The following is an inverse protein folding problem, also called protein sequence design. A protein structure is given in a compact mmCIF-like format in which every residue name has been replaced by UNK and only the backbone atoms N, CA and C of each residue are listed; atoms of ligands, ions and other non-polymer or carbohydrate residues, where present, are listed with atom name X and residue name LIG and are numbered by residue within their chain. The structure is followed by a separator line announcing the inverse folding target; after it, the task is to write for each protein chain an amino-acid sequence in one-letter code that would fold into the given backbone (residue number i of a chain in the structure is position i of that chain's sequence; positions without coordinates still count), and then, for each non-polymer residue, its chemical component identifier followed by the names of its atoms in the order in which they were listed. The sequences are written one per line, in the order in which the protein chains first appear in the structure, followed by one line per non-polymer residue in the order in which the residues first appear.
data_IF_978280451684
#
_entry.id   IF_978280451684
#
_cell.length_a   1.000
_cell.length_b   1.000
_cell.length_c   1.000
_cell.angle_alpha   90.00
_cell.angle_beta   90.00
_cell.angle_gamma   90.00
#
_symmetry.space_group_name_H-M   'P 1'
#
loop_
_entity.id
_entity.type
_entity.pdbx_description
1 polymer ?
#
# COMPACT_ATOMS: atom_id res chain seq x y z
N UNK A 1 25.30 27.84 -37.15
CA UNK A 1 26.36 28.10 -36.18
C UNK A 1 25.86 28.49 -34.65
N UNK A 2 25.94 27.80 -33.46
CA UNK A 2 25.25 27.79 -31.75
C UNK A 2 24.30 27.31 -31.55
N UNK A 3 24.28 26.11 -30.98
CA UNK A 3 24.76 25.66 -29.25
C UNK A 3 23.86 26.72 -28.87
N UNK A 4 22.97 25.73 -27.91
CA UNK A 4 23.11 24.81 -26.86
C UNK A 4 23.19 25.09 -25.95
N UNK A 5 21.47 25.07 -24.95
CA UNK A 5 21.74 24.49 -23.45
C UNK A 5 20.53 23.24 -23.02
N UNK A 6 20.76 22.43 -23.39
CA UNK A 6 20.42 21.27 -22.02
C UNK A 6 20.41 21.36 -20.90
N UNK A 7 19.34 20.94 -20.50
CA UNK A 7 18.68 20.47 -18.91
C UNK A 7 18.84 19.30 -18.46
N UNK A 8 20.11 18.94 -17.94
CA UNK A 8 20.39 17.94 -17.43
C UNK A 8 19.93 18.07 -16.11
N UNK A 9 18.83 17.46 -15.69
CA UNK A 9 18.43 16.95 -14.53
C UNK A 9 19.18 15.80 -13.65
N UNK A 10 20.30 16.40 -12.70
CA UNK A 10 20.87 15.46 -11.71
C UNK A 10 19.95 15.09 -10.91
N UNK A 11 19.45 13.58 -10.44
CA UNK A 11 18.86 13.51 -8.79
C UNK A 11 20.12 12.90 -8.33
N UNK A 12 20.49 13.27 -7.16
CA UNK A 12 21.48 12.62 -6.51
C UNK A 12 21.44 11.71 -5.90
N UNK A 13 21.95 10.53 -6.22
CA UNK A 13 22.74 8.96 -5.76
C UNK A 13 22.91 8.93 -4.61
N UNK A 14 22.46 8.58 -3.21
CA UNK A 14 23.14 8.56 -2.01
C UNK A 14 23.45 7.40 -2.07
N UNK A 15 24.76 6.85 -2.80
CA UNK A 15 25.35 5.32 -2.54
C UNK A 15 26.26 5.58 -1.00
N UNK A 16 25.43 4.68 -0.06
CA UNK A 16 26.22 4.56 1.19
C UNK A 16 26.90 3.63 0.70
N UNK A 17 27.54 3.30 0.38
CA UNK A 17 28.42 2.02 0.27
C UNK A 17 29.08 1.10 1.76
N UNK A 18 28.54 0.75 1.99
CA UNK A 18 28.80 -0.88 3.62
C UNK A 18 29.58 -1.83 2.51
N UNK A 19 30.51 -2.34 2.69
CA UNK A 19 31.23 -3.67 2.19
C UNK A 19 30.98 -4.02 3.40
N UNK A 20 29.82 -4.90 3.13
CA UNK A 20 30.04 -6.03 4.33
C UNK A 20 30.46 -7.22 3.57
N UNK A 21 31.24 -7.67 3.57
CA UNK A 21 32.40 -8.62 3.12
C UNK A 21 31.63 -10.26 2.93
N UNK A 22 31.28 -10.86 2.20
CA UNK A 22 30.69 -12.30 1.92
C UNK A 22 31.08 -13.38 3.11
N UNK A 23 29.87 -13.54 3.58
CA UNK A 23 30.02 -14.93 4.44
C UNK A 23 28.84 -15.56 3.67
N UNK A 24 28.80 -16.11 2.72
CA UNK A 24 28.28 -17.11 2.11
C UNK A 24 28.87 -18.40 2.67
N UNK A 25 28.69 -19.34 3.43
CA UNK A 25 29.82 -20.53 3.69
C UNK A 25 28.36 -21.09 2.18
N UNK A 26 29.33 -22.36 2.08
CA UNK A 26 29.04 -22.95 1.09
C UNK A 26 27.79 -23.99 0.76
N UNK A 27 26.88 -23.68 1.88
CA UNK A 27 26.45 -24.74 2.38
C UNK A 27 24.72 -23.49 2.57
N UNK A 28 24.23 -22.92 1.51
CA UNK A 28 22.86 -22.27 2.24
C UNK A 28 22.31 -22.07 2.69
N UNK A 29 22.84 -22.21 4.34
CA UNK A 29 21.94 -21.30 5.87
C UNK A 29 23.04 -20.47 6.26
N UNK A 30 22.96 -19.01 6.64
CA UNK A 30 23.05 -18.18 7.40
C UNK A 30 22.01 -18.07 8.34
N UNK A 31 22.84 -19.07 9.06
CA UNK A 31 22.91 -18.95 10.80
C UNK A 31 23.90 -18.53 11.24
N UNK A 32 22.80 -17.19 12.43
CA UNK A 32 21.75 -16.93 12.83
C UNK A 32 21.32 -16.00 11.56
N UNK A 33 20.03 -15.79 11.51
CA UNK A 33 19.22 -15.05 10.23
C UNK A 33 19.91 -13.46 11.26
N UNK A 34 20.65 -12.81 10.02
CA UNK A 34 20.72 -11.36 10.09
C UNK A 34 19.45 -10.60 9.96
N UNK A 35 19.36 -9.74 11.24
CA UNK A 35 18.15 -8.25 11.14
C UNK A 35 18.62 -7.46 10.24
N UNK A 36 17.72 -7.48 9.64
CA UNK A 36 17.84 -6.29 8.27
C UNK A 36 16.66 -5.53 8.47
N UNK A 37 16.70 -4.08 8.05
CA UNK A 37 15.51 -2.93 7.81
C UNK A 37 15.34 -2.99 6.80
N UNK A 38 13.96 -3.05 6.17
CA UNK A 38 13.27 -3.05 4.73
C UNK A 38 13.11 -1.38 5.14
N UNK A 39 13.06 -0.23 4.13
CA UNK A 39 12.98 0.90 4.15
C UNK A 39 12.09 0.68 2.68
N UNK A 40 11.01 1.78 2.68
CA UNK A 40 9.90 1.17 1.64
C UNK A 40 9.73 3.29 1.21
N UNK A 41 9.57 3.21 -0.10
CA UNK A 41 8.74 4.75 -0.21
C UNK A 41 7.86 4.33 -1.50
N UNK A 42 6.31 4.72 -1.42
CA UNK A 42 5.43 4.24 -2.24
C UNK A 42 4.92 5.62 -2.78
N UNK A 43 5.00 5.77 -3.69
CA UNK A 43 4.59 7.11 -4.51
C UNK A 43 3.47 7.10 -5.91
N UNK A 44 2.30 7.75 -5.72
CA UNK A 44 1.49 8.09 -6.33
C UNK A 44 1.51 9.07 -7.63
N UNK A 45 1.61 9.00 -8.83
CA UNK A 45 1.50 10.30 -9.51
C UNK A 45 0.33 10.17 -10.70
N UNK A 46 -0.51 8.98 -10.78
CA UNK A 46 -1.80 9.39 -11.22
C UNK A 46 -2.90 9.07 -10.25
N UNK A 47 -3.92 10.00 -9.93
CA UNK A 47 -4.50 9.78 -8.60
C UNK A 47 -5.69 8.74 -8.72
N UNK A 48 -4.83 8.12 -7.34
CA UNK A 48 -5.55 7.08 -6.29
C UNK A 48 -7.32 7.61 -6.36
N UNK A 49 -8.15 7.24 -7.02
CA UNK A 49 -9.79 7.70 -6.39
C UNK A 49 -10.36 6.69 -5.57
N UNK A 50 -10.59 7.10 -4.60
CA UNK A 50 -11.82 6.52 -3.68
C UNK A 50 -13.16 6.66 -4.64
N UNK A 51 -14.10 5.82 -4.26
CA UNK A 51 -15.30 6.28 -5.05
C UNK A 51 -16.35 5.81 -3.92
N UNK A 52 -16.85 6.70 -3.16
CA UNK A 52 -18.57 6.45 -2.51
C UNK A 52 -19.86 7.13 -2.96
N UNK A 53 -21.00 6.35 -2.59
CA UNK A 53 -22.30 6.98 -2.60
C UNK A 53 -22.34 8.40 -3.51
N UNK A 54 -22.09 9.16 -2.16
CA UNK A 54 -21.95 10.93 -2.34
C UNK A 54 -20.88 11.39 -2.47
N UNK A 55 -19.09 11.48 -2.56
CA UNK A 55 -18.32 11.96 -3.32
C UNK A 55 -17.58 10.92 -3.71
N UNK A 56 -16.37 11.67 -4.54
CA UNK A 56 -14.82 10.68 -4.67
C UNK A 56 -13.77 11.34 -4.00
N UNK A 57 -13.04 10.73 -3.64
CA UNK A 57 -12.05 11.11 -2.61
C UNK A 57 -10.46 10.87 -3.42
N UNK A 58 -10.13 11.73 -4.23
CA UNK A 58 -8.81 11.69 -4.65
C UNK A 58 -7.99 12.08 -4.27
N UNK A 59 -6.37 10.86 -4.59
CA UNK A 59 -5.39 11.64 -3.93
C UNK A 59 -3.97 12.14 -5.20
N UNK A 60 -4.01 13.50 -4.84
CA UNK A 60 -3.34 13.82 -6.07
C UNK A 60 -1.81 13.78 -5.94
N UNK A 61 -1.55 13.79 -4.99
CA UNK A 61 0.52 13.40 -4.28
C UNK A 61 0.11 12.60 -3.35
N UNK A 62 1.15 11.80 -3.72
CA UNK A 62 1.10 10.62 -2.59
C UNK A 62 3.06 10.59 -2.73
N UNK A 63 3.62 10.79 -0.99
CA UNK A 63 5.16 10.37 -0.98
C UNK A 63 4.74 9.79 0.64
N UNK A 64 4.62 8.23 0.64
CA UNK A 64 4.59 7.86 1.88
C UNK A 64 6.55 7.27 1.85
N UNK A 65 6.58 7.29 3.30
CA UNK A 65 8.13 6.99 3.52
C UNK A 65 7.96 5.95 4.75
N UNK A 66 8.59 4.38 5.14
CA UNK A 66 8.75 3.54 5.78
C UNK A 66 9.75 3.03 6.14
N UNK A 67 9.77 2.38 7.21
CA UNK A 67 10.38 1.39 7.49
C UNK A 67 10.14 0.10 8.49
N UNK A 68 10.47 -1.52 8.60
CA UNK A 68 10.25 -2.26 9.17
C UNK A 68 11.12 -2.98 8.90
N UNK A 69 11.11 -4.05 10.17
CA UNK A 69 12.73 -4.99 10.00
C UNK A 69 11.88 -6.24 10.04
N UNK A 70 13.10 -7.06 9.78
CA UNK A 70 12.62 -8.69 9.43
C UNK A 70 14.27 -9.22 9.11
N UNK A 71 14.13 -10.44 8.57
CA UNK A 71 15.74 -11.12 8.14
C UNK A 71 16.02 -11.72 7.06
N UNK A 72 17.45 -11.55 6.70
CA UNK A 72 17.93 -11.99 5.64
C UNK A 72 17.87 -13.81 5.55
N UNK A 73 17.19 -14.45 4.19
CA UNK A 73 17.17 -14.95 3.68
C UNK A 73 15.77 -15.88 3.70
N UNK A 74 14.90 -15.24 3.83
CA UNK A 74 13.00 -15.36 3.86
C UNK A 74 12.74 -14.86 2.25
N UNK A 75 13.50 -14.35 1.59
CA UNK A 75 13.19 -13.30 0.30
C UNK A 75 12.87 -12.01 1.02
N UNK A 76 12.36 -11.19 0.49
CA UNK A 76 11.49 -9.89 0.83
C UNK A 76 10.48 -10.30 1.21
N UNK A 77 9.91 -11.17 2.30
CA UNK A 77 8.56 -11.46 2.70
C UNK A 77 8.30 -10.24 3.63
N UNK A 78 7.27 -9.45 2.92
CA UNK A 78 6.72 -8.60 3.30
C UNK A 78 5.73 -8.77 4.44
N UNK A 79 5.86 -9.45 5.30
CA UNK A 79 4.92 -10.12 6.48
C UNK A 79 4.89 -9.42 7.11
N UNK A 80 4.36 -8.19 7.95
CA UNK A 80 5.04 -7.73 8.90
C UNK A 80 3.10 -7.06 9.71
N UNK A 81 3.23 -7.45 10.50
CA UNK A 81 1.89 -6.93 11.73
C UNK A 81 1.46 -5.29 11.45
N UNK A 82 2.57 -4.32 10.95
CA UNK A 82 2.49 -3.01 10.85
C UNK A 82 3.18 -2.28 10.00
N UNK A 83 2.09 -1.47 9.11
CA UNK A 83 3.23 -0.54 8.13
C UNK A 83 3.14 1.02 8.65
N UNK A 84 4.56 1.94 8.76
CA UNK A 84 4.88 2.83 9.37
C UNK A 84 4.98 3.46 8.94
N UNK A 85 4.21 4.72 8.54
CA UNK A 85 4.84 5.88 8.35
C UNK A 85 5.43 6.93 8.82
N UNK A 86 6.85 7.70 8.15
CA UNK A 86 7.93 8.64 9.07
C UNK A 86 7.06 9.70 8.94
N UNK A 87 7.40 10.98 9.88
CA UNK A 87 7.25 11.72 9.39
C UNK A 87 8.04 13.00 7.74
N UNK A 88 8.57 11.96 7.57
CA UNK A 88 8.86 12.62 6.04
C UNK A 88 7.80 12.45 5.04
N UNK A 89 6.62 11.65 5.09
CA UNK A 89 5.46 11.57 4.44
C UNK A 89 4.59 12.57 4.77
N UNK A 90 4.38 12.73 3.27
CA UNK A 90 2.76 14.15 3.12
C UNK A 90 2.61 13.57 1.19
N UNK A 91 0.90 13.91 1.53
CA UNK A 91 0.18 13.31 0.22
C UNK A 91 -0.54 14.98 0.31
N UNK A 92 -1.39 15.15 -0.67
CA UNK A 92 -2.14 16.16 -1.22
C UNK A 92 -3.89 14.99 -1.43
N UNK A 93 -5.15 15.15 -0.70
CA UNK A 93 -6.04 14.64 -1.08
C UNK A 93 -7.17 15.99 -1.56
N UNK A 94 -8.03 15.22 -2.20
CA UNK A 94 -9.48 16.05 -2.99
C UNK A 94 -10.31 15.53 -2.68
N UNK A 95 -11.31 16.47 -2.13
CA UNK A 95 -12.80 15.84 -2.06
C UNK A 95 -13.61 16.55 -3.34
N UNK A 96 -14.26 15.38 -4.61
CA UNK A 96 -15.20 15.96 -5.23
C UNK A 96 -16.36 15.72 -5.05
N UNK A 97 -17.48 16.50 -4.22
CA UNK A 97 -18.67 15.88 -3.85
C UNK A 97 -19.65 15.70 -5.29
N UNK A 98 -20.82 14.99 -5.02
CA UNK A 98 -21.19 14.43 -6.10
C UNK A 98 -22.49 14.37 -6.62
N UNK A 99 -23.14 15.51 -4.93
CA UNK A 99 -24.47 15.58 -4.79
C UNK A 99 -24.30 17.14 -4.12
N UNK A 100 -25.45 18.25 -4.78
CA UNK A 100 -26.01 19.07 -4.33
C UNK A 100 -25.95 19.43 -2.73
N UNK A 101 -26.36 18.07 -2.42
CA UNK A 101 -26.15 17.97 -0.57
C UNK A 101 -25.10 17.92 0.60
N UNK A 102 -23.85 17.88 -0.13
CA UNK A 102 -22.69 17.41 0.09
C UNK A 102 -21.60 18.83 -0.20
N UNK A 103 -21.63 19.42 1.05
CA UNK A 103 -20.32 20.34 1.07
C UNK A 103 -19.02 20.37 0.72
N UNK A 104 -18.66 19.47 1.40
CA UNK A 104 -17.11 19.20 0.84
C UNK A 104 -17.15 19.29 -0.05
N UNK A 105 -15.93 20.26 -0.53
CA UNK A 105 -15.39 19.81 -1.72
C UNK A 105 -14.20 20.85 -1.74
N UNK A 106 -12.68 20.30 -2.36
CA UNK A 106 -11.29 21.00 -1.59
C UNK A 106 -10.13 19.95 -1.76
N UNK A 107 -9.19 20.71 -1.24
CA UNK A 107 -7.57 19.75 -0.84
C UNK A 107 -7.84 19.92 0.01
N UNK A 108 -7.12 19.04 0.56
CA UNK A 108 -6.36 18.78 2.48
C UNK A 108 -5.19 18.51 1.32
N UNK A 109 -4.20 18.91 2.48
CA UNK A 109 -2.56 18.60 2.58
C UNK A 109 -2.14 18.04 3.39
N UNK A 110 -1.76 16.78 3.94
CA UNK A 110 -1.42 16.26 5.28
C UNK A 110 0.03 15.94 5.01
N UNK A 111 0.02 16.39 6.39
CA UNK A 111 1.83 16.24 6.58
C UNK A 111 1.98 14.97 7.82
N UNK A 112 3.12 14.01 8.12
CA UNK A 112 3.02 13.35 9.21
C UNK A 112 3.86 13.89 10.05
N UNK A 113 3.60 14.05 11.01
CA UNK A 113 4.32 15.14 12.35
C UNK A 113 4.99 14.17 13.06
N UNK A 114 4.58 13.13 13.58
CA UNK A 114 4.76 11.64 14.31
C UNK A 114 4.99 10.20 13.57
N UNK A 115 5.22 9.70 13.64
CA UNK A 115 5.43 8.29 12.92
C UNK A 115 4.18 7.68 13.48
N UNK A 116 3.87 7.61 11.80
CA UNK A 116 2.22 6.28 12.49
C UNK A 116 2.35 5.22 12.37
N UNK A 117 1.54 4.81 13.07
CA UNK A 117 1.73 3.35 12.79
C UNK A 117 0.21 2.68 12.30
N UNK A 118 0.09 1.78 11.78
CA UNK A 118 -1.41 1.55 10.75
C UNK A 118 -0.60 -0.36 11.10
N UNK A 119 -2.05 -0.77 11.39
CA UNK A 119 -2.01 -1.93 11.90
C UNK A 119 -2.71 -2.40 10.99
N UNK A 120 -2.25 -3.64 10.37
CA UNK A 120 -3.07 -4.65 9.45
C UNK A 120 -4.29 -4.93 9.50
N UNK A 121 -4.33 -5.54 10.70
CA UNK A 121 -5.71 -5.91 11.04
C UNK A 121 -6.98 -4.84 11.93
N UNK A 122 -6.22 -4.33 12.47
CA UNK A 122 -7.33 -3.19 13.52
C UNK A 122 -7.05 -1.62 13.13
N UNK A 123 -7.36 -0.62 13.93
CA UNK A 123 -7.39 0.59 13.49
C UNK A 123 -5.83 0.35 13.91
N UNK A 124 -5.71 1.93 13.42
CA UNK A 124 -3.72 2.73 13.54
C UNK A 124 -3.42 2.86 14.97
N UNK A 125 -2.56 2.35 15.51
CA UNK A 125 -2.26 2.21 16.80
C UNK A 125 -1.70 3.46 17.36
N UNK A 126 -1.07 4.12 16.59
CA UNK A 126 -0.26 5.89 17.25
C UNK A 126 -0.21 5.86 16.26
N UNK A 127 0.59 7.50 16.42
CA UNK A 127 1.04 8.60 15.28
C UNK A 127 0.42 10.03 15.52
N UNK A 128 1.19 10.93 14.50
CA UNK A 128 0.12 12.49 14.17
C UNK A 128 0.58 12.71 12.80
N UNK A 129 -0.57 13.12 12.28
CA UNK A 129 -0.12 14.44 11.43
C UNK A 129 -1.48 15.98 11.37
N UNK A 130 -0.98 16.44 10.72
CA UNK A 130 -1.38 17.67 10.62
C UNK A 130 -1.98 17.74 8.93
N UNK A 131 -3.74 18.05 8.95
CA UNK A 131 -4.36 18.18 7.71
C UNK A 131 -4.24 20.13 7.59
N UNK A 132 -4.02 20.37 6.24
CA UNK A 132 -4.47 21.98 5.82
C UNK A 132 -5.78 21.57 5.10
N UNK A 133 -6.86 22.33 5.63
CA UNK A 133 -7.81 22.04 4.60
C UNK A 133 -8.64 23.55 4.58
N UNK A 134 -8.86 24.14 3.04
CA UNK A 134 -9.01 25.67 2.91
C UNK A 134 -7.98 26.66 3.84
N UNK A 135 -7.30 26.43 4.29
CA UNK A 135 -6.18 27.04 5.36
C UNK A 135 -6.32 26.64 6.85
N UNK A 136 -7.40 26.05 7.41
CA UNK A 136 -7.50 25.58 8.67
C UNK A 136 -6.49 24.55 8.57
N UNK A 137 -5.65 24.94 9.94
CA UNK A 137 -4.77 23.71 10.42
C UNK A 137 -5.24 23.00 10.81
N UNK A 138 -5.57 21.60 11.31
CA UNK A 138 -6.22 20.47 12.33
C UNK A 138 -5.01 19.29 12.27
N UNK A 139 -4.89 18.80 13.44
CA UNK A 139 -4.16 17.98 13.97
C UNK A 139 -4.52 16.89 14.78
N UNK A 140 -4.24 15.87 14.07
CA UNK A 140 -4.82 14.31 14.45
C UNK A 140 -3.97 13.75 15.18
N UNK A 141 -4.18 13.24 16.49
CA UNK A 141 -3.56 12.54 17.29
C UNK A 141 -3.70 11.39 17.36
N UNK A 142 -3.10 10.12 17.16
CA UNK A 142 -4.05 8.47 16.66
C UNK A 142 -3.57 8.08 18.03
N UNK A 143 -4.20 6.82 18.84
CA UNK A 143 -4.01 6.36 19.84
C UNK A 143 -4.78 5.23 19.61
N UNK A 144 -4.62 3.91 20.44
CA UNK A 144 -5.20 2.70 20.10
C UNK A 144 -6.44 2.62 20.54
N UNK A 145 -7.09 3.74 21.16
CA UNK A 145 -8.57 3.78 21.87
C UNK A 145 -9.28 4.89 20.86
N UNK A 146 -8.92 5.35 19.75
CA UNK A 146 -9.25 6.72 19.56
C UNK A 146 -8.57 7.88 18.81
N UNK A 147 -8.91 8.86 18.73
CA UNK A 147 -8.85 9.65 18.00
C UNK A 147 -8.93 11.21 18.52
N UNK A 148 -7.86 11.90 18.60
CA UNK A 148 -7.92 13.35 19.17
C UNK A 148 -7.60 14.56 18.40
N UNK A 149 -8.65 15.40 18.05
CA UNK A 149 -8.47 16.16 16.67
C UNK A 149 -8.64 17.50 17.89
N UNK A 150 -7.74 18.18 17.13
CA UNK A 150 -7.25 19.86 17.57
C UNK A 150 -7.53 21.16 16.23
N UNK A 151 -8.49 21.70 16.36
CA UNK A 151 -8.21 22.22 15.18
C UNK A 151 -7.71 24.22 15.56
N UNK A 152 -7.35 24.13 14.31
CA UNK A 152 -6.38 25.89 14.87
C UNK A 152 -5.71 25.91 16.38
N UNK A 153 -5.84 26.55 16.91
CA UNK A 153 -5.34 26.52 18.49
C UNK A 153 -6.23 26.35 19.57
N UNK A 154 -7.51 25.46 18.97
CA UNK A 154 -8.51 25.07 19.97
C UNK A 154 -7.65 24.04 20.90
N UNK A 155 -8.29 23.58 21.95
CA UNK A 155 -7.97 22.45 22.66
C UNK A 155 -8.77 21.27 21.74
N UNK A 156 -7.93 19.67 22.12
CA UNK A 156 -8.23 18.58 21.17
C UNK A 156 -9.38 18.00 21.78
N UNK A 157 -10.29 17.98 21.02
CA UNK A 157 -11.69 16.83 21.45
C UNK A 157 -11.09 15.05 20.78
N UNK A 158 -11.62 14.66 21.74
CA UNK A 158 -11.18 12.91 21.77
C UNK A 158 -12.32 12.44 21.26
N UNK A 159 -12.05 11.29 20.33
CA UNK A 159 -13.26 10.61 19.44
C UNK A 159 -12.76 9.18 19.44
N UNK A 160 -13.68 8.15 19.82
CA UNK A 160 -13.52 6.96 19.69
C UNK A 160 -13.58 6.29 18.69
N UNK A 161 -12.65 5.24 17.85
CA UNK A 161 -12.53 4.94 16.38
C UNK A 161 -13.77 4.98 15.35
N UNK A 162 -15.08 4.54 16.45
CA UNK A 162 -16.65 4.34 15.59
C UNK A 162 -16.84 5.84 15.40
N UNK A 163 -16.92 7.00 16.68
CA UNK A 163 -17.20 7.71 16.45
C UNK A 163 -16.45 9.20 15.61
N UNK A 164 -14.86 8.40 15.12
CA UNK A 164 -13.97 9.05 14.08
C UNK A 164 -14.15 8.56 12.75
N UNK A 165 -14.89 7.21 12.54
CA UNK A 165 -15.32 6.47 11.55
C UNK A 165 -16.59 7.43 10.93
N UNK A 166 -17.19 7.73 11.66
CA UNK A 166 -18.76 8.46 11.24
C UNK A 166 -18.53 9.93 10.96
N UNK A 167 -17.23 10.77 11.60
CA UNK A 167 -17.54 12.60 11.51
C UNK A 167 -17.39 12.42 9.41
N UNK A 168 -16.14 12.05 9.29
CA UNK A 168 -16.35 11.78 7.60
C UNK A 168 -17.24 12.15 6.58
N UNK A 169 -18.73 11.09 7.42
CA UNK A 169 -20.10 11.42 6.52
C UNK A 169 -20.75 12.08 7.47
N UNK A 170 -20.57 13.31 8.77
CA UNK A 170 -21.63 13.93 9.25
C UNK A 170 -21.54 14.94 8.76
N UNK A 171 -22.51 15.39 7.85
CA UNK A 171 -22.36 16.90 7.32
C UNK A 171 -22.71 17.87 8.68
N UNK A 172 -23.02 17.64 9.74
CA UNK A 172 -22.99 18.90 10.86
C UNK A 172 -21.92 18.78 11.35
N UNK A 173 -20.48 18.50 11.24
CA UNK A 173 -19.33 18.04 11.62
C UNK A 173 -18.74 19.58 10.21
N UNK A 174 -17.51 20.10 11.46
CA UNK A 174 -17.01 21.00 10.46
C UNK A 174 -16.20 20.57 9.23
N UNK A 175 -16.17 21.21 8.06
CA UNK A 175 -15.00 20.59 7.15
C UNK A 175 -14.44 20.14 6.95
N UNK A 176 -13.48 20.86 7.76
CA UNK A 176 -12.13 20.83 8.22
C UNK A 176 -11.50 19.25 9.48
N UNK A 177 -12.47 19.22 9.81
CA UNK A 177 -12.58 17.85 11.06
C UNK A 177 -12.90 16.36 9.89
N UNK A 178 -13.84 17.10 8.87
CA UNK A 178 -14.18 15.94 8.19
C UNK A 178 -13.20 15.85 7.15
N UNK A 179 -12.69 16.44 6.28
CA UNK A 179 -11.12 16.18 6.05
C UNK A 179 -10.44 15.67 6.33
N UNK A 180 -9.87 15.89 7.41
CA UNK A 180 -9.10 15.15 8.33
C UNK A 180 -9.41 13.66 8.65
N UNK A 181 -11.04 13.90 8.89
CA UNK A 181 -11.04 12.51 9.26
C UNK A 181 -11.03 11.67 7.60
N UNK A 182 -11.63 12.06 6.88
CA UNK A 182 -11.69 11.18 5.77
C UNK A 182 -10.07 10.77 5.04
N UNK A 183 -9.48 11.77 4.94
CA UNK A 183 -7.44 11.79 5.12
C UNK A 183 -7.08 10.43 5.21
N UNK A 184 -7.32 9.95 6.76
CA UNK A 184 -6.91 9.28 7.73
C UNK A 184 -7.64 7.98 6.98
N UNK A 185 -8.67 7.43 6.85
CA UNK A 185 -9.09 6.43 5.84
C UNK A 185 -9.12 6.63 5.19
N UNK A 186 -8.21 7.14 3.82
CA UNK A 186 -7.56 7.05 2.45
C UNK A 186 -6.08 6.74 2.57
N UNK A 187 -5.65 6.92 3.91
CA UNK A 187 -4.77 6.62 4.38
C UNK A 187 -4.50 4.74 4.59
N UNK A 188 -5.47 4.89 5.39
CA UNK A 188 -6.24 3.15 5.84
C UNK A 188 -6.21 2.34 4.68
N UNK A 189 -7.14 2.56 3.91
CA UNK A 189 -7.53 2.45 2.48
C UNK A 189 -6.43 1.98 1.44
N UNK A 190 -5.16 2.81 1.54
CA UNK A 190 -4.11 2.83 0.80
C UNK A 190 -3.25 1.73 1.42
N UNK A 191 -2.87 1.62 3.09
CA UNK A 191 -2.15 0.74 3.70
C UNK A 191 -3.06 -0.74 3.11
N UNK A 192 -3.97 -0.66 3.14
CA UNK A 192 -4.78 -2.55 2.41
C UNK A 192 -4.42 -2.36 1.29
N UNK A 193 -4.40 -1.46 0.10
CA UNK A 193 -4.43 -1.60 -1.30
C UNK A 193 -2.98 -2.13 -1.36
N UNK A 194 -1.77 -1.74 -0.84
CA UNK A 194 -0.34 -2.10 -0.49
C UNK A 194 -0.26 -3.23 -0.20
N UNK A 195 -1.19 -3.62 0.95
CA UNK A 195 -0.60 -5.21 1.42
C UNK A 195 -1.46 -6.31 0.50
N UNK A 196 -2.64 -5.80 -0.27
CA UNK A 196 -3.23 -6.86 -1.75
C UNK A 196 -1.76 -6.78 -2.43
N UNK A 197 -1.31 -5.68 -2.38
CA UNK A 197 -0.21 -5.65 -3.59
C UNK A 197 0.97 -6.77 -3.32
N UNK A 198 1.36 -6.71 -1.91
CA UNK A 198 2.61 -7.58 -1.38
C UNK A 198 1.86 -9.17 -1.21
N UNK A 199 0.53 -9.27 -1.35
CA UNK A 199 -0.10 -10.78 -1.31
C UNK A 199 0.36 -11.09 -2.97
N UNK A 200 -0.20 -10.40 -3.80
CA UNK A 200 -0.26 -10.69 -5.10
C UNK A 200 1.25 -11.31 -5.66
N UNK A 201 2.62 -10.41 -4.77
CA UNK A 201 3.83 -10.72 -4.83
C UNK A 201 4.06 -12.02 -4.58
N UNK A 202 3.37 -12.47 -3.30
CA UNK A 202 4.22 -13.37 -2.25
C UNK A 202 3.10 -14.41 -3.51
N UNK A 203 1.99 -14.55 -4.03
CA UNK A 203 1.47 -15.89 -4.77
C UNK A 203 2.34 -16.20 -5.79
N UNK A 204 3.06 -14.88 -6.13
CA UNK A 204 4.00 -15.12 -7.58
C UNK A 204 4.93 -15.79 -7.43
N UNK A 205 5.64 -15.19 -5.78
CA UNK A 205 6.52 -16.27 -5.88
C UNK A 205 5.95 -17.46 -5.20
N UNK A 206 5.64 -18.25 -4.11
CA UNK A 206 4.79 -19.64 -4.20
C UNK A 206 4.59 -20.08 -5.30
N UNK A 207 4.02 -19.34 -6.57
CA UNK A 207 3.63 -20.42 -7.77
C UNK A 207 4.53 -20.32 -9.08
N UNK A 208 5.87 -19.39 -8.48
CA UNK A 208 7.06 -19.44 -9.58
C UNK A 208 7.20 -20.28 -10.67
N UNK A 209 7.25 -21.57 -10.35
CA UNK A 209 7.67 -22.77 -11.38
C UNK A 209 6.64 -23.23 -12.28
N UNK A 210 5.37 -22.79 -11.49
CA UNK A 210 4.00 -23.23 -12.43
C UNK A 210 3.68 -22.02 -13.27
N UNK A 211 3.79 -21.39 -12.70
CA UNK A 211 3.64 -19.68 -13.67
C UNK A 211 4.81 -20.24 -15.52
N UNK A 212 6.09 -19.89 -14.41
CA UNK A 212 7.17 -20.30 -15.20
C UNK A 212 7.16 -21.38 -16.42
N UNK A 213 6.61 -22.62 -16.20
CA UNK A 213 6.07 -23.99 -16.90
C UNK A 213 4.39 -23.79 -17.85
N UNK A 214 4.18 -22.75 -17.20
CA UNK A 214 2.39 -22.32 -18.28
C UNK A 214 2.52 -21.82 -19.59
N UNK A 215 3.30 -21.77 -19.93
CA UNK A 215 3.34 -21.15 -20.99
C UNK A 215 2.47 -19.72 -21.49
N UNK A 216 2.54 -19.05 -20.37
CA UNK A 216 2.14 -17.73 -20.12
C UNK A 216 0.91 -17.42 -20.66
N UNK A 217 -0.38 -18.04 -21.14
CA UNK A 217 -1.58 -17.75 -21.56
C UNK A 217 -2.70 -18.47 -20.41
N UNK A 218 -2.24 -19.36 -19.46
CA UNK A 218 -3.00 -19.86 -18.83
C UNK A 218 -2.55 -19.14 -17.06
N UNK A 219 -3.88 -18.63 -17.04
CA UNK A 219 -4.04 -18.51 -15.45
C UNK A 219 -4.04 -19.17 -14.64
N UNK A 220 -3.07 -19.67 -13.73
CA UNK A 220 -3.07 -20.54 -12.38
C UNK A 220 -3.75 -19.95 -11.09
N UNK A 221 -4.18 -20.66 -10.98
CA UNK A 221 -6.16 -20.90 -10.19
C UNK A 221 -4.79 -20.67 -8.21
N UNK A 222 -5.43 -19.60 -8.29
CA UNK A 222 -4.49 -19.69 -6.60
C UNK A 222 -6.05 -19.34 -5.64
N UNK A 223 -5.91 -20.32 -3.95
CA UNK A 223 -6.99 -20.40 -3.51
C UNK A 223 -7.61 -19.04 -2.99
N UNK A 224 -9.14 -19.11 -2.41
CA UNK A 224 -9.48 -18.15 -1.78
C UNK A 224 -9.64 -19.14 0.01
N UNK A 225 -9.58 -18.29 0.98
CA UNK A 225 -9.56 -18.69 2.11
C UNK A 225 -11.30 -18.88 2.71
N UNK A 226 -12.05 -18.82 1.54
CA UNK A 226 -13.53 -19.19 1.82
C UNK A 226 -13.76 -20.60 2.18
N UNK A 227 -14.73 -20.72 3.63
CA UNK A 227 -15.20 -21.69 4.49
C UNK A 227 -15.47 -22.30 3.46
N UNK A 228 -16.39 -23.51 3.46
CA UNK A 228 -17.05 -23.88 2.50
C UNK A 228 -18.87 -23.16 3.15
N UNK A 229 -18.70 -22.67 3.92
CA UNK A 229 -19.99 -21.74 4.09
C UNK A 229 -20.45 -20.45 4.17
N UNK A 230 -19.02 -20.09 2.91
CA UNK A 230 -19.02 -18.75 2.79
C UNK A 230 -18.82 -19.01 0.97
N UNK A 231 -19.07 -19.89 0.54
CA UNK A 231 -19.30 -20.42 -1.08
C UNK A 231 -17.71 -20.37 -1.56
N UNK A 232 -17.98 -20.49 -3.06
CA UNK A 232 -17.17 -20.58 -3.97
C UNK A 232 -16.57 -19.53 -4.69
N UNK A 233 -15.20 -18.68 -3.81
CA UNK A 233 -14.46 -17.91 -4.01
C UNK A 233 -13.67 -18.03 -5.67
N UNK A 234 -13.53 -17.09 -6.17
CA UNK A 234 -12.36 -17.70 -6.96
C UNK A 234 -11.10 -16.78 -7.55
N UNK A 235 -9.83 -17.08 -7.09
CA UNK A 235 -9.01 -16.45 -7.36
C UNK A 235 -7.62 -16.67 -8.61
N UNK A 236 -7.21 -16.27 -9.34
CA UNK A 236 -6.25 -16.58 -10.72
C UNK A 236 -5.42 -15.59 -10.61
N UNK A 237 -4.37 -15.83 -10.71
CA UNK A 237 -2.75 -15.31 -11.00
C UNK A 237 -2.74 -15.51 -12.25
N UNK A 238 -1.92 -14.50 -12.90
CA UNK A 238 -1.45 -14.87 -14.10
C UNK A 238 0.07 -13.66 -14.32
N UNK A 239 0.64 -13.90 -15.23
CA UNK A 239 1.78 -13.57 -15.26
C UNK A 239 2.58 -13.51 -17.02
N UNK A 240 2.46 -11.80 -17.66
CA UNK A 240 2.77 -11.44 -18.46
C UNK A 240 3.98 -10.98 -18.81
N UNK A 241 4.78 -11.79 -19.51
CA UNK A 241 6.30 -11.57 -20.23
C UNK A 241 6.71 -10.08 -20.96
N UNK A 242 7.73 -9.04 -20.52
CA UNK A 242 7.38 -8.00 -21.02
C UNK A 242 8.48 -8.12 -21.93
N UNK A 243 9.56 -8.69 -22.71
CA UNK A 243 10.42 -8.83 -23.21
C UNK A 243 10.55 -10.27 -24.39
N UNK A 244 10.13 -9.59 -25.17
CA UNK A 244 10.64 -10.55 -26.40
C UNK A 244 11.88 -11.27 -26.54
N UNK A 245 12.53 -11.69 -25.72
CA UNK A 245 13.66 -12.79 -26.46
C UNK A 245 14.90 -12.79 -25.10
N UNK A 246 14.46 -12.11 -23.78
CA UNK A 246 15.64 -11.62 -22.96
C UNK A 246 15.30 -13.43 -21.46
N UNK A 247 14.26 -13.52 -21.14
CA UNK A 247 13.93 -13.97 -20.13
C UNK A 247 13.52 -15.25 -20.28
N UNK A 248 13.61 -15.39 -21.87
CA UNK A 248 13.08 -17.63 -22.06
C UNK A 248 12.22 -18.31 -20.86
N UNK A 249 11.11 -17.44 -20.32
CA UNK A 249 10.20 -18.26 -19.79
C UNK A 249 10.74 -18.44 -17.75
N UNK A 250 11.30 -17.48 -17.80
CA UNK A 250 11.98 -17.01 -16.69
C UNK A 250 11.33 -15.36 -15.48
N UNK A 251 11.04 -15.62 -14.80
CA UNK A 251 9.65 -14.66 -13.78
C UNK A 251 11.38 -13.81 -14.19
N UNK A 252 11.02 -12.72 -14.34
CA UNK A 252 12.21 -11.66 -14.51
C UNK A 252 11.64 -10.25 -14.36
N UNK A 253 13.40 -9.43 -14.69
CA UNK A 253 12.57 -7.46 -14.80
C UNK A 253 12.00 -7.02 -16.13
N UNK A 254 10.99 -6.19 -15.48
CA UNK A 254 9.89 -5.56 -15.87
C UNK A 254 8.67 -6.59 -16.39
N UNK A 255 8.30 -7.39 -15.82
CA UNK A 255 7.58 -8.38 -16.28
C UNK A 255 6.28 -7.96 -15.55
N UNK A 256 5.18 -8.16 -16.02
CA UNK A 256 3.71 -8.10 -15.70
C UNK A 256 2.58 -9.20 -15.00
N UNK A 257 2.24 -8.99 -13.47
CA UNK A 257 1.14 -9.92 -12.93
C UNK A 257 0.29 -9.16 -12.67
N UNK A 258 -1.12 -10.31 -12.45
CA UNK A 258 -2.23 -10.24 -12.57
C UNK A 258 -2.81 -11.20 -11.07
N UNK A 259 -3.06 -10.46 -10.20
CA UNK A 259 -4.43 -11.22 -9.27
C UNK A 259 -5.69 -10.96 -9.53
N UNK A 260 -6.93 -11.92 -9.93
CA UNK A 260 -7.80 -11.70 -9.74
C UNK A 260 -8.81 -11.99 -9.05
N UNK A 261 -9.16 -11.23 -8.13
CA UNK A 261 -9.96 -12.05 -7.63
C UNK A 261 -11.47 -12.08 -7.18
N UNK A 262 -12.37 -12.71 -6.88
CA UNK A 262 -13.79 -12.87 -7.06
C UNK A 262 -14.10 -13.33 -5.58
N UNK A 263 -15.22 -12.73 -5.01
CA UNK A 263 -15.65 -13.47 -3.75
C UNK A 263 -14.66 -14.11 -2.76
N UNK A 264 -13.92 -13.43 -2.78
CA UNK A 264 -12.38 -14.07 -2.29
C UNK A 264 -12.26 -13.49 -0.61
N UNK A 265 -12.49 -14.32 0.45
CA UNK A 265 -12.09 -13.92 1.27
C UNK A 265 -10.53 -14.24 1.93
N UNK A 266 -9.38 -13.45 2.77
CA UNK A 266 -8.24 -13.37 3.13
C UNK A 266 -8.25 -13.67 4.71
N UNK A 267 -8.03 -14.81 5.24
CA UNK A 267 -8.58 -15.38 6.38
C UNK A 267 -7.15 -15.08 7.39
N UNK A 268 -6.10 -14.60 6.72
CA UNK A 268 -4.94 -13.94 7.86
C UNK A 268 -5.37 -12.63 8.54
N UNK A 269 -6.41 -11.81 7.81
CA UNK A 269 -6.73 -10.38 7.58
C UNK A 269 -8.20 -10.61 7.99
N UNK A 270 -8.94 -11.42 7.85
CA UNK A 270 -10.34 -11.28 7.97
C UNK A 270 -10.90 -10.55 6.54
N UNK A 271 -10.58 -10.26 5.61
CA UNK A 271 -10.94 -9.37 5.06
C UNK A 271 -11.58 -10.02 3.69
N UNK A 272 -12.34 -9.50 2.70
CA UNK A 272 -13.16 -9.94 1.64
C UNK A 272 -12.60 -8.81 0.49
N UNK A 273 -12.50 -9.48 -0.36
CA UNK A 273 -11.76 -8.83 -1.94
C UNK A 273 -12.46 -9.19 -2.85
N UNK A 274 -12.57 -8.01 -3.63
CA UNK A 274 -13.05 -8.01 -5.41
C UNK A 274 -12.59 -7.39 -5.93
N UNK A 275 -12.15 -7.53 -7.49
CA UNK A 275 -11.03 -6.81 -7.88
C UNK A 275 -9.93 -7.58 -8.86
N UNK A 276 -9.38 -6.68 -9.68
CA UNK A 276 -7.78 -6.78 -10.44
C UNK A 276 -6.98 -5.87 -10.18
N UNK A 277 -5.59 -6.68 -9.23
CA UNK A 277 -4.73 -5.88 -8.85
C UNK A 277 -3.72 -6.41 -9.56
N UNK A 278 -3.40 -5.69 -10.57
CA UNK A 278 -2.09 -5.15 -11.62
C UNK A 278 -1.13 -5.04 -11.29
N UNK A 279 0.19 -5.75 -11.16
CA UNK A 279 1.50 -5.57 -11.09
C UNK A 279 2.48 -5.23 -12.30
N UNK A 280 2.70 -4.09 -12.76
CA UNK A 280 3.60 -3.76 -13.87
C UNK A 280 5.08 -3.51 -13.51
N UNK A 281 6.51 -3.67 -14.40
CA UNK A 281 7.69 -2.91 -14.17
C UNK A 281 8.30 -3.83 -12.81
N UNK A 282 8.18 -4.96 -12.68
CA UNK A 282 8.24 -5.43 -11.48
C UNK A 282 9.85 -5.79 -11.62
N UNK A 283 10.33 -5.45 -10.34
CA UNK A 283 12.04 -5.67 -10.41
C UNK A 283 12.33 -6.90 -9.27
N UNK A 284 12.07 -7.64 -9.74
CA UNK A 284 12.68 -9.03 -8.57
C UNK A 284 13.52 -8.57 -7.66
N UNK A 285 13.38 -9.60 -6.39
CA UNK A 285 15.20 -9.80 -5.46
C UNK A 285 16.00 -10.67 -6.30
N UNK A 286 16.86 -10.35 -6.48
CA UNK A 286 18.27 -11.01 -7.45
C UNK A 286 19.27 -11.54 -5.97
N UNK A 287 18.85 -11.69 -4.92
CA UNK A 287 19.85 -12.49 -4.05
C UNK A 287 21.23 -11.96 -3.87
N UNK A 288 21.90 -11.27 -4.65
CA UNK A 288 23.16 -10.96 -4.55
C UNK A 288 23.13 -9.32 -3.35
N UNK A 289 23.53 -9.61 -2.28
CA UNK A 289 23.23 -8.25 -1.77
C UNK A 289 22.50 -7.61 -1.04
N UNK A 290 22.07 -6.31 -0.68
CA UNK A 290 21.06 -5.56 -0.50
C UNK A 290 19.76 -5.63 -1.28
N UNK A 291 18.47 -6.57 -1.11
CA UNK A 291 17.47 -6.95 -1.83
C UNK A 291 16.65 -5.22 -2.30
N UNK A 292 16.36 -5.57 -3.64
CA UNK A 292 15.18 -4.10 -4.25
C UNK A 292 14.03 -5.16 -4.97
N UNK A 293 12.93 -4.14 -4.51
CA UNK A 293 11.81 -4.93 -4.79
C UNK A 293 10.97 -3.51 -5.46
N UNK A 294 10.70 -3.24 -7.36
CA UNK A 294 10.19 -2.26 -7.44
C UNK A 294 8.86 -2.59 -8.51
N UNK A 295 8.18 -1.62 -8.09
CA UNK A 295 6.64 -2.15 -8.80
C UNK A 295 5.50 -0.88 -9.09
N UNK A 296 5.45 -0.96 -10.43
CA UNK A 296 3.69 -0.11 -10.41
C UNK A 296 2.32 -0.81 -10.02
N UNK A 297 1.54 -0.38 -9.08
CA UNK A 297 0.52 -1.19 -8.36
C UNK A 297 -0.51 -0.73 -9.29
N UNK A 298 -1.64 -1.44 -10.00
CA UNK A 298 -3.09 -0.52 -10.89
C UNK A 298 -4.31 -1.66 -9.65
N UNK A 299 -4.51 -0.89 -9.25
CA UNK A 299 -5.90 -1.53 -8.22
C UNK A 299 -7.04 -0.86 -9.72
N UNK A 300 -6.97 -2.13 -9.99
CA UNK A 300 -8.53 -2.25 -11.10
C UNK A 300 -9.94 -2.18 -10.28
N UNK A 301 -10.20 -1.06 -9.83
CA UNK A 301 -12.10 -0.99 -9.64
C UNK A 301 -11.96 -1.96 -8.01
N UNK A 302 -11.01 -2.13 -7.10
CA UNK A 302 -10.74 -2.53 -5.68
C UNK A 302 -11.89 -2.47 -5.20
N UNK A 303 -12.62 -3.56 -4.85
CA UNK A 303 -13.45 -3.17 -3.34
C UNK A 303 -13.13 -4.45 -2.23
N UNK A 304 -12.62 -3.91 -1.39
CA UNK A 304 -12.28 -4.16 0.14
C UNK A 304 -13.53 -4.27 1.28
N UNK A 305 -13.65 -5.21 2.16
CA UNK A 305 -14.80 -5.03 3.18
C UNK A 305 -13.80 -5.89 4.55
N UNK A 306 -14.21 -5.15 5.61
CA UNK A 306 -14.29 -5.64 6.66
C UNK A 306 -15.10 -6.43 7.90
N UNK A 307 -16.21 -6.73 7.01
CA UNK A 307 -17.28 -7.41 7.40
C UNK A 307 -18.36 -8.56 6.64
N UNK A 308 -19.19 -8.91 7.71
CA UNK A 308 -19.79 -9.86 6.99
C UNK A 308 -20.28 -9.73 5.55
N UNK A 309 -20.01 -10.44 4.63
CA UNK A 309 -20.26 -10.25 3.20
C UNK A 309 -21.26 -11.45 2.89
N UNK A 310 -22.45 -11.33 2.28
CA UNK A 310 -23.09 -12.64 1.69
C UNK A 310 -22.26 -12.68 -0.02
N UNK A 311 -21.46 -13.77 0.37
CA UNK A 311 -20.35 -14.28 -0.72
C UNK A 311 -21.35 -15.01 -1.97
N UNK A 312 -22.68 -14.78 -1.73
CA UNK A 312 -23.75 -15.59 -2.78
C UNK A 312 -24.07 -14.34 -3.38
N UNK A 313 -23.58 -13.18 -2.92
CA UNK A 313 -24.30 -11.96 -3.91
C UNK A 313 -23.12 -11.32 -4.37
N UNK A 314 -22.79 -10.72 -5.97
CA UNK A 314 -22.23 -10.25 -6.17
C UNK A 314 -21.65 -8.29 -5.41
N UNK A 315 -20.91 -8.17 -5.48
CA UNK A 315 -20.87 -6.95 -4.83
C UNK A 315 -21.23 -5.80 -5.67
N UNK A 316 -22.16 -5.10 -5.06
CA UNK A 316 -23.46 -4.22 -6.05
C UNK A 316 -21.73 -3.07 -6.84
N UNK A 317 -21.70 -2.44 -8.35
CA UNK A 317 -21.97 -1.58 -8.65
C UNK A 317 -21.11 -0.10 -8.65
N UNK A 318 -22.37 0.43 -7.34
CA UNK A 318 -22.19 1.42 -6.68
C UNK A 318 -21.26 1.22 -5.08
N UNK A 319 -20.76 0.02 -4.81
CA UNK A 319 -20.03 -0.11 -3.37
C UNK A 319 -18.77 0.37 -3.69
N UNK A 320 -18.28 1.22 -2.21
CA UNK A 320 -17.12 1.83 -2.59
C UNK A 320 -15.87 1.25 -2.83
N UNK A 321 -14.97 1.63 -3.68
CA UNK A 321 -14.06 1.30 -4.60
C UNK A 321 -12.66 1.77 -4.97
N UNK A 322 -11.40 1.62 -5.00
CA UNK A 322 -10.09 2.31 -5.36
C UNK A 322 -9.71 1.91 -6.44
N UNK A 323 -9.68 2.72 -7.21
CA UNK A 323 -9.07 2.91 -8.30
C UNK A 323 -7.72 3.71 -8.26
N UNK A 324 -6.71 3.19 -9.54
CA UNK A 324 -5.57 4.50 -9.54
C UNK A 324 -4.35 3.70 -9.60
N UNK A 325 -3.30 3.95 -9.75
CA UNK A 325 -1.95 3.38 -9.69
C UNK A 325 -1.12 4.00 -8.63
N UNK A 326 -0.34 3.40 -8.43
CA UNK A 326 0.78 3.79 -7.39
C UNK A 326 2.06 3.27 -7.69
N UNK A 327 3.54 3.79 -7.60
CA UNK A 327 4.82 2.99 -7.32
C UNK A 327 5.09 2.71 -6.12
N UNK A 328 5.79 1.68 -6.25
CA UNK A 328 6.11 0.83 -5.05
C UNK A 328 7.62 0.84 -4.99
N UNK A 329 8.29 0.88 -3.72
CA UNK A 329 10.02 0.87 -4.04
C UNK A 329 10.13 0.21 -2.73
N UNK A 330 10.97 -1.03 -2.50
CA UNK A 330 11.03 -1.31 -1.22
C UNK A 330 12.72 -1.36 -1.67
N UNK A 331 13.93 -1.49 -0.10
CA UNK A 331 14.76 -1.24 -0.72
C UNK A 331 15.42 -2.10 0.83
N UNK A 332 16.38 -2.73 0.91
CA UNK A 332 16.89 -3.51 2.45
C UNK A 332 18.17 -3.07 2.68
N UNK A 333 17.91 -2.47 4.33
CA UNK A 333 19.43 -2.07 4.33
C UNK A 333 19.66 -2.99 5.99
N UNK A 334 21.16 -2.88 5.60
CA UNK A 334 21.77 -3.60 6.27
C UNK A 334 22.07 -2.91 7.50
N UNK A 335 21.64 -3.64 8.64
CA UNK A 335 21.54 -3.45 10.07
C UNK A 335 22.57 -4.38 10.81
N UNK A 336 24.08 -3.95 11.09
CA UNK A 336 24.92 -4.08 11.67
C UNK A 336 24.67 -4.34 13.21
N UNK A 337 24.51 -5.89 13.95
CA UNK A 337 24.18 -5.25 15.04
C UNK A 337 25.87 -5.32 15.49
N UNK A 338 25.75 -4.72 16.40
CA UNK A 338 27.41 -4.68 16.97
C UNK A 338 27.46 -6.00 17.74
N UNK A 339 28.45 -6.64 17.42
CA UNK A 339 29.28 -7.59 18.27
C UNK A 339 29.33 -7.01 19.66
N UNK A 340 28.35 -7.39 20.88
CA UNK A 340 28.87 -7.28 22.21
C UNK A 340 30.14 -7.96 22.56
#
# INVERSE_FOLDING_TARGET
MKNRFAFVFVSLVGVVTLLASSITEEDGTIDPPVAVTVNYTVTASTGVSREIDIRTDTLQTLTLSGSYSGFSGDGLTLDRASVTFAPSSEFDLSFTSKSADETLSGTTVIDVTDTIDFSLDTNPLSGQYVSDFDGTTTVVTIATDGVGIAVGSAAAVDYTWAEFDALGNDTSVADDIRAAALALDMLDALVRALYFAELVITDVEANRTVLEGSNLNTPVAIDCDNDATQGTGQASLSWTSDASGDDQGVIGRDDSFRGRYRNCYVSERLRFIEGDIDISDYIPDRGDGLRRLGATVDLSDLFVAEGEIDFNTPVAVDSPRLDGRFQLSYVENEVSVAAD
#
